data_IF_571164079134
#
_entry.id   IF_571164079134
#
_cell.length_a   1.000
_cell.length_b   1.000
_cell.length_c   1.000
_cell.angle_alpha   90.00
_cell.angle_beta   90.00
_cell.angle_gamma   90.00
#
_symmetry.space_group_name_H-M   'P 1'
#
loop_
_entity.id
_entity.type
_entity.pdbx_description
1 polymer ?
#
# COMPACT_ATOMS: atom_id res chain seq x y z
N UNK A 1 -27.88 11.81 19.26
CA UNK A 1 -27.01 11.41 19.02
C UNK A 1 -26.02 10.79 17.40
N UNK A 2 -25.89 11.17 16.48
CA UNK A 2 -26.48 11.13 14.83
C UNK A 2 -24.68 9.63 15.33
N UNK A 3 -25.64 8.42 15.15
CA UNK A 3 -24.81 7.39 14.80
C UNK A 3 -23.90 7.48 13.29
N UNK A 4 -22.72 7.59 13.31
CA UNK A 4 -21.82 7.64 12.34
C UNK A 4 -21.90 6.48 11.71
N UNK A 5 -22.28 6.60 9.75
CA UNK A 5 -22.25 5.08 9.04
C UNK A 5 -20.71 4.81 8.92
N UNK A 6 -20.25 3.42 8.74
CA UNK A 6 -19.13 3.38 8.10
C UNK A 6 -19.04 3.79 7.06
N UNK A 7 -19.49 4.58 5.84
CA UNK A 7 -19.45 5.50 4.81
C UNK A 7 -18.92 6.71 5.38
N UNK A 8 -19.40 7.36 6.37
CA UNK A 8 -19.10 8.65 6.83
C UNK A 8 -17.75 8.48 7.35
N UNK A 9 -16.82 7.43 8.19
CA UNK A 9 -16.14 7.00 8.87
C UNK A 9 -15.19 6.95 7.58
N UNK A 10 -14.95 6.19 6.33
CA UNK A 10 -14.44 5.90 5.52
C UNK A 10 -13.86 7.41 4.69
N UNK A 11 -15.11 7.78 4.34
CA UNK A 11 -15.19 9.49 3.84
C UNK A 11 -13.95 10.50 4.89
N UNK A 12 -14.11 10.58 6.22
CA UNK A 12 -13.23 11.07 6.92
C UNK A 12 -11.89 10.63 6.80
N UNK A 13 -11.61 9.43 6.96
CA UNK A 13 -10.48 8.92 6.66
C UNK A 13 -9.79 9.52 5.40
N UNK A 14 -10.10 9.54 4.32
CA UNK A 14 -10.33 9.62 2.65
C UNK A 14 -9.57 11.21 2.95
N UNK A 15 -10.29 11.91 3.91
CA UNK A 15 -10.17 13.51 3.60
C UNK A 15 -8.99 13.77 4.41
N UNK A 16 -8.64 13.20 5.22
CA UNK A 16 -7.18 13.71 5.88
C UNK A 16 -6.14 14.45 5.01
N UNK A 17 -5.17 15.54 5.80
CA UNK A 17 -4.63 16.21 4.87
C UNK A 17 -3.42 15.34 4.51
N UNK A 18 -2.75 15.30 3.75
CA UNK A 18 -1.63 14.57 2.95
C UNK A 18 -0.53 15.39 2.43
N UNK A 19 0.62 15.33 2.23
CA UNK A 19 1.93 15.68 1.69
C UNK A 19 1.06 15.69 0.34
N UNK A 20 2.02 16.46 -0.70
CA UNK A 20 1.81 17.09 -1.74
C UNK A 20 2.39 15.95 -2.43
N UNK A 21 3.67 15.62 -2.29
CA UNK A 21 4.89 14.57 -2.62
C UNK A 21 4.99 13.99 -0.86
N UNK A 22 5.96 12.79 -1.56
CA UNK A 22 6.99 12.05 -0.76
C UNK A 22 7.73 11.43 -1.32
N UNK A 23 9.11 11.69 -0.75
CA UNK A 23 10.66 10.81 -1.07
C UNK A 23 11.13 10.17 -0.08
N UNK A 24 10.87 8.63 -0.19
CA UNK A 24 11.68 7.93 0.95
C UNK A 24 12.86 6.81 0.36
N UNK A 25 13.41 6.13 1.47
CA UNK A 25 13.75 5.26 1.68
C UNK A 25 13.10 4.08 1.85
N UNK A 26 12.60 2.99 1.49
CA UNK A 26 11.99 1.97 2.30
C UNK A 26 13.16 0.59 2.04
N UNK A 27 12.79 -0.02 3.54
CA UNK A 27 13.58 -1.13 3.69
C UNK A 27 12.42 -2.34 3.91
N UNK A 28 12.79 -3.25 3.08
CA UNK A 28 11.64 -4.26 3.20
C UNK A 28 12.52 -5.52 3.18
N UNK A 29 11.81 -6.37 4.43
CA UNK A 29 12.45 -7.47 4.90
C UNK A 29 11.46 -8.76 4.76
N UNK A 30 11.72 -10.02 4.32
CA UNK A 30 10.84 -10.60 4.02
C UNK A 30 11.07 -11.95 5.16
N UNK A 31 10.57 -12.53 5.72
CA UNK A 31 10.79 -13.53 6.90
C UNK A 31 9.93 -14.92 6.16
N UNK A 32 10.24 -15.85 6.15
CA UNK A 32 9.50 -17.19 6.09
C UNK A 32 9.67 -17.88 7.60
N UNK A 33 8.81 -19.05 7.14
CA UNK A 33 8.37 -20.08 8.43
C UNK A 33 9.56 -20.56 9.03
N UNK A 34 10.81 -20.50 8.36
CA UNK A 34 12.10 -21.31 9.11
C UNK A 34 12.98 -19.92 9.80
N UNK A 35 12.01 -18.72 9.37
CA UNK A 35 13.17 -17.48 10.11
C UNK A 35 14.51 -17.42 9.46
N UNK A 36 14.30 -17.49 8.45
CA UNK A 36 15.24 -16.92 7.36
C UNK A 36 14.97 -15.88 6.48
N UNK A 37 15.89 -14.46 6.76
CA UNK A 37 15.30 -13.27 6.10
C UNK A 37 16.18 -12.44 4.99
N UNK A 38 15.66 -11.85 4.13
CA UNK A 38 15.69 -11.26 2.89
C UNK A 38 15.67 -9.66 3.29
N UNK A 39 16.33 -8.81 2.81
CA UNK A 39 16.22 -7.42 3.13
C UNK A 39 16.63 -6.56 1.59
N UNK A 40 15.88 -6.08 1.20
CA UNK A 40 16.00 -5.18 -0.03
C UNK A 40 15.77 -3.63 0.35
N UNK A 41 16.53 -3.06 -0.52
CA UNK A 41 16.50 -1.41 0.19
C UNK A 41 15.77 -0.71 -1.24
N UNK A 42 14.71 -0.13 -1.46
CA UNK A 42 14.28 0.78 -2.57
C UNK A 42 14.18 2.20 -2.34
N UNK A 43 13.92 3.05 -3.12
CA UNK A 43 14.04 4.16 -3.52
C UNK A 43 12.34 4.49 -3.77
N UNK A 44 11.63 5.27 -2.95
CA UNK A 44 10.08 5.30 -3.37
C UNK A 44 9.85 6.96 -3.73
N UNK A 45 9.20 7.47 -4.49
CA UNK A 45 8.82 8.73 -4.73
C UNK A 45 6.90 8.32 -4.88
N UNK A 46 6.38 9.27 -4.35
CA UNK A 46 4.62 9.02 -4.25
C UNK A 46 4.25 10.66 -4.41
N UNK A 47 3.25 10.99 -5.22
CA UNK A 47 2.45 12.39 -5.42
C UNK A 47 0.76 11.71 -4.92
N UNK A 48 0.37 12.80 -5.20
CA UNK A 48 -1.07 13.10 -4.82
C UNK A 48 -1.98 11.99 -4.24
N UNK A 49 -1.80 12.02 -3.07
CA UNK A 49 -1.58 10.82 -1.71
C UNK A 49 -1.40 9.33 -2.81
N UNK A 50 -0.15 8.98 -2.75
CA UNK A 50 0.11 7.49 -3.32
C UNK A 50 -0.43 7.21 -4.89
N UNK A 51 -1.36 8.11 -5.20
CA UNK A 51 -1.99 7.85 -6.89
C UNK A 51 -0.60 7.80 -7.91
N UNK A 52 0.10 8.50 -7.80
CA UNK A 52 1.16 8.59 -8.26
C UNK A 52 2.38 8.14 -7.67
N UNK A 53 3.16 6.65 -8.26
CA UNK A 53 4.06 5.75 -7.29
C UNK A 53 5.10 5.75 -8.44
N UNK A 54 6.42 5.75 -7.90
CA UNK A 54 7.58 5.33 -8.79
C UNK A 54 8.51 4.92 -7.33
N UNK A 55 8.67 3.39 -7.46
CA UNK A 55 10.01 2.34 -7.21
C UNK A 55 10.78 2.35 -7.88
N UNK A 56 11.95 2.19 -6.90
CA UNK A 56 13.41 1.39 -7.54
C UNK A 56 14.14 0.44 -6.46
N UNK A 57 14.66 -0.17 -7.15
CA UNK A 57 15.30 -1.83 -5.79
C UNK A 57 16.57 -1.24 -6.27
N UNK A 58 17.26 -0.98 -5.12
CA UNK A 58 18.95 -0.75 -5.20
C UNK A 58 19.97 -1.84 -4.29
N UNK A 59 19.10 -2.45 -3.27
CA UNK A 59 20.09 -3.85 -3.11
C UNK A 59 18.55 -4.50 -2.78
N UNK A 60 19.10 -6.23 -2.92
CA UNK A 60 20.29 -6.86 -3.08
C UNK A 60 20.50 -6.62 -4.56
N UNK A 61 22.16 -6.87 -4.79
CA UNK A 61 22.30 -6.92 -6.17
C UNK A 61 21.32 -7.65 -7.53
N UNK A 62 20.97 -8.89 -6.92
CA UNK A 62 20.20 -9.81 -7.78
C UNK A 62 18.80 -8.82 -7.94
N UNK A 63 18.30 -8.08 -7.29
CA UNK A 63 16.94 -6.92 -7.89
C UNK A 63 17.47 -5.98 -7.77
N UNK A 64 18.76 -5.12 -7.95
CA UNK A 64 18.86 -4.03 -8.37
C UNK A 64 18.39 -3.22 -10.02
N UNK A 65 18.30 -2.45 -9.46
CA UNK A 65 17.34 -1.81 -11.17
C UNK A 65 15.47 -2.35 -11.39
N UNK A 66 15.44 -3.30 -10.72
CA UNK A 66 13.80 -3.90 -11.21
C UNK A 66 13.05 -2.32 -10.33
N UNK A 67 12.16 -1.85 -10.82
CA UNK A 67 11.49 -1.17 -10.16
C UNK A 67 10.15 -1.35 -10.99
N UNK A 68 8.94 -0.54 -10.62
CA UNK A 68 7.78 0.03 -10.26
C UNK A 68 7.23 1.04 -10.34
N UNK A 69 6.69 1.67 -11.15
CA UNK A 69 5.24 2.09 -11.75
C UNK A 69 3.89 2.40 -11.72
N UNK A 70 3.48 3.19 -11.09
CA UNK A 70 1.86 3.31 -10.23
C UNK A 70 1.37 4.72 -10.82
N UNK A 71 0.28 4.41 -11.59
CA UNK A 71 -0.82 5.58 -11.57
C UNK A 71 -1.93 5.18 -11.36
N UNK A 72 -2.31 5.83 -10.61
CA UNK A 72 -4.43 5.60 -10.50
C UNK A 72 -4.78 7.13 -10.94
N UNK A 73 -5.63 6.56 -12.36
CA UNK A 73 -6.47 7.23 -12.72
C UNK A 73 -7.76 7.68 -12.93
N UNK A 74 -8.35 8.76 -13.00
CA UNK A 74 -9.81 8.57 -13.09
C UNK A 74 -10.45 7.69 -14.18
N UNK A 75 -11.95 7.57 -13.25
CA UNK A 75 -12.95 6.04 -14.39
C UNK A 75 -11.93 4.33 -14.26
N UNK A 76 -11.07 4.41 -13.01
CA UNK A 76 -10.48 3.23 -13.18
C UNK A 76 -9.56 2.61 -14.45
N UNK A 77 -8.89 4.20 -14.97
CA UNK A 77 -8.11 3.82 -16.22
C UNK A 77 -6.22 3.99 -15.27
N UNK A 78 -6.53 2.68 -14.27
CA UNK A 78 -5.00 2.53 -13.60
C UNK A 78 -4.00 1.84 -14.35
N UNK A 79 -2.69 2.28 -13.67
CA UNK A 79 -1.61 1.78 -15.07
C UNK A 79 -0.24 1.60 -13.97
N UNK A 80 -0.33 -0.06 -14.67
CA UNK A 80 0.87 -0.05 -13.08
C UNK A 80 1.87 -1.22 -14.08
N UNK A 81 3.03 -0.47 -14.04
CA UNK A 81 4.06 -1.59 -14.93
C UNK A 81 5.32 -1.88 -14.22
N UNK A 82 5.85 -2.60 -13.95
CA UNK A 82 7.66 -3.16 -13.89
C UNK A 82 8.33 -3.15 -14.79
N UNK A 83 9.96 -2.54 -15.02
CA UNK A 83 10.85 -2.44 -15.46
C UNK A 83 11.99 -3.76 -14.97
N UNK A 84 11.95 -4.85 -15.44
CA UNK A 84 13.01 -6.06 -14.76
C UNK A 84 13.95 -5.72 -15.87
N UNK A 85 14.86 -5.76 -15.31
CA UNK A 85 16.22 -5.41 -15.84
C UNK A 85 17.03 -6.59 -16.60
N UNK A 86 17.04 -8.02 -15.83
CA UNK A 86 17.46 -9.19 -16.30
C UNK A 86 16.85 -9.67 -17.82
N UNK A 87 15.38 -9.36 -17.94
CA UNK A 87 14.64 -9.60 -19.26
C UNK A 87 14.63 -7.67 -20.32
N UNK A 88 15.22 -7.18 -19.75
CA UNK A 88 15.56 -5.99 -20.92
C UNK A 88 13.88 -5.56 -21.11
N UNK A 89 13.04 -5.97 -20.22
CA UNK A 89 11.10 -5.91 -20.60
C UNK A 89 10.49 -5.10 -19.57
N UNK A 90 9.75 -3.85 -20.33
CA UNK A 90 8.54 -3.39 -18.97
C UNK A 90 7.38 -4.62 -19.15
N UNK A 91 7.00 -5.09 -17.97
CA UNK A 91 5.92 -5.76 -17.85
C UNK A 91 4.65 -5.03 -17.48
N UNK A 92 3.33 -4.71 -17.49
CA UNK A 92 2.04 -4.28 -17.43
C UNK A 92 1.26 -5.45 -16.52
N UNK A 93 0.88 -4.68 -15.54
CA UNK A 93 0.53 -5.47 -14.08
C UNK A 93 -0.97 -5.48 -14.78
N UNK A 94 -1.68 -6.30 -15.10
CA UNK A 94 -2.80 -6.64 -15.74
C UNK A 94 -4.13 -6.22 -14.29
N UNK A 95 -5.70 -6.12 -14.57
CA UNK A 95 -6.54 -6.73 -13.59
C UNK A 95 -6.23 -7.82 -12.91
N UNK A 96 -6.17 -8.93 -13.92
CA UNK A 96 -5.80 -10.12 -13.70
C UNK A 96 -4.58 -10.78 -12.74
N UNK A 97 -3.49 -9.91 -13.00
CA UNK A 97 -2.19 -10.14 -11.92
C UNK A 97 -2.49 -9.41 -10.52
N UNK A 98 -3.57 -8.74 -10.42
CA UNK A 98 -3.25 -7.80 -9.23
C UNK A 98 -3.65 -8.61 -8.01
N UNK A 99 -3.78 -9.74 -8.07
CA UNK A 99 -3.45 -10.92 -6.81
C UNK A 99 -2.28 -11.63 -7.12
N UNK A 100 -1.03 -11.44 -7.66
CA UNK A 100 -0.11 -12.05 -8.05
C UNK A 100 1.01 -11.21 -6.52
N UNK A 101 1.94 -11.82 -6.20
CA UNK A 101 2.50 -11.27 -4.79
C UNK A 101 3.73 -10.33 -5.65
N UNK A 102 3.49 -8.82 -5.09
CA UNK A 102 4.99 -8.03 -4.89
C UNK A 102 5.63 -8.37 -4.48
N UNK A 103 6.86 -9.26 -5.28
CA UNK A 103 8.47 -8.69 -5.37
C UNK A 103 8.54 -10.24 -4.01
N UNK A 104 7.97 -11.33 -4.12
CA UNK A 104 7.85 -12.09 -2.97
C UNK A 104 7.67 -12.01 -1.80
N UNK A 105 6.76 -10.71 -1.89
CA UNK A 105 6.32 -10.32 -0.09
C UNK A 105 5.58 -10.69 -0.07
N UNK A 106 4.55 -10.20 1.12
CA UNK A 106 2.88 -10.49 1.48
C UNK A 106 2.23 -9.72 1.12
N UNK A 107 2.38 -8.55 0.13
CA UNK A 107 1.63 -7.74 -0.64
C UNK A 107 1.62 -8.35 -1.63
N UNK A 108 0.65 -7.97 -1.73
CA UNK A 108 -0.22 -8.56 -3.82
C UNK A 108 -0.25 -6.73 -4.25
N UNK A 109 -0.21 -7.13 -5.69
CA UNK A 109 -0.11 -6.20 -6.57
C UNK A 109 -1.77 -4.99 -6.13
N UNK A 110 -2.63 -5.80 -5.68
CA UNK A 110 -3.74 -5.47 -5.52
C UNK A 110 -3.94 -4.37 -3.96
N UNK A 111 -2.72 -4.37 -3.20
CA UNK A 111 -2.28 -3.83 -1.91
C UNK A 111 -1.39 -2.79 -1.95
N UNK A 112 -1.11 -2.13 -3.40
CA UNK A 112 -0.54 -1.22 -3.65
C UNK A 112 -1.46 -0.20 -4.42
N UNK A 113 -2.66 -0.27 -4.21
CA UNK A 113 -3.94 0.63 -4.81
C UNK A 113 -4.16 1.29 -3.64
N UNK A 114 -4.53 2.45 -3.81
CA UNK A 114 -5.38 2.85 -2.81
C UNK A 114 -6.92 2.44 -3.16
N UNK A 115 -7.69 2.28 -2.07
CA UNK A 115 -9.18 1.88 -1.83
C UNK A 115 -10.27 3.08 -2.19
N UNK A 116 -10.66 2.85 -3.61
CA UNK A 116 -11.74 4.33 -3.94
C UNK A 116 -12.83 3.94 -3.01
N UNK A 117 -13.28 4.85 -2.27
CA UNK A 117 -14.28 5.40 -1.38
C UNK A 117 -15.78 4.22 -1.57
N UNK A 118 -15.63 4.55 -3.31
CA UNK A 118 -16.75 4.37 -3.88
C UNK A 118 -16.59 2.90 -4.12
N UNK A 119 -15.79 2.43 -4.25
CA UNK A 119 -15.30 0.71 -5.14
C UNK A 119 -15.77 -0.42 -3.27
N UNK A 120 -16.83 0.37 -2.26
CA UNK A 120 -16.62 -0.59 -1.09
C UNK A 120 -17.73 0.12 -0.85
N UNK A 121 -18.40 -1.09 0.02
CA UNK A 121 -19.32 -0.44 1.08
C UNK A 121 -19.45 -1.31 2.62
N UNK A 122 -19.29 -0.65 3.30
CA UNK A 122 -18.92 -0.22 4.75
C UNK A 122 -20.02 -0.92 5.77
N UNK A 123 -19.43 -1.50 6.64
CA UNK A 123 -20.08 -2.10 8.00
C UNK A 123 -19.51 -1.25 9.23
N UNK A 124 -19.95 -0.61 10.24
CA UNK A 124 -19.12 0.20 11.32
C UNK A 124 -20.22 -0.47 12.70
N UNK A 125 -18.67 -1.09 13.46
CA UNK A 125 -19.20 -1.01 15.13
C UNK A 125 -18.17 -0.88 15.93
N UNK A 126 -18.59 -0.16 16.51
CA UNK A 126 -17.85 0.77 17.96
C UNK A 126 -17.72 -0.39 19.10
N UNK A 127 -16.04 -0.64 19.19
CA UNK A 127 -16.14 -1.90 20.14
C UNK A 127 -15.39 -0.70 21.45
N UNK A 128 -14.96 0.10 21.80
CA UNK A 128 -14.53 1.31 22.59
C UNK A 128 -14.83 2.61 22.59
N UNK A 129 -14.13 3.36 23.37
CA UNK A 129 -14.14 4.84 23.15
C UNK A 129 -13.51 5.36 22.60
N UNK A 130 -12.00 4.31 22.24
CA UNK A 130 -11.06 4.95 21.30
C UNK A 130 -10.82 4.03 20.14
N UNK A 131 -11.95 3.13 19.29
CA UNK A 131 -11.27 2.60 18.48
C UNK A 131 -12.61 2.54 17.98
N UNK A 132 -12.50 2.61 16.33
CA UNK A 132 -13.74 2.46 15.43
C UNK A 132 -13.28 0.63 15.24
N UNK A 133 -14.00 -0.35 14.37
CA UNK A 133 -13.85 -1.59 13.79
C UNK A 133 -15.03 -1.12 12.46
N UNK A 134 -14.08 -0.80 11.14
CA UNK A 134 -14.30 -0.48 10.00
C UNK A 134 -14.35 -2.20 9.27
N UNK A 135 -15.57 -2.53 8.67
CA UNK A 135 -15.44 -3.58 7.76
C UNK A 135 -15.97 -2.89 6.40
N UNK A 136 -14.60 -3.02 5.27
CA UNK A 136 -15.18 -2.77 4.25
C UNK A 136 -15.26 -4.00 3.27
N UNK A 137 -16.32 -3.95 2.25
CA UNK A 137 -16.40 -5.06 1.40
C UNK A 137 -16.18 -4.31 -0.41
N UNK A 138 -15.64 -5.30 -1.06
CA UNK A 138 -14.95 -4.10 -2.42
C UNK A 138 -16.67 -5.24 -3.04
N UNK A 139 -17.43 -4.04 -3.98
CA UNK A 139 -18.14 -4.39 -4.73
C UNK A 139 -17.59 -5.44 -6.16
N UNK A 140 -18.35 -6.05 -6.32
CA UNK A 140 -18.28 -6.93 -7.77
C UNK A 140 -17.47 -6.28 -8.47
N UNK A 141 -17.16 -5.40 -9.23
CA UNK A 141 -17.14 -4.95 -10.29
C UNK A 141 -15.34 -4.76 -10.00
N UNK A 142 -14.91 -4.93 -8.83
CA UNK A 142 -13.58 -4.83 -8.50
C UNK A 142 -13.05 -6.09 -8.97
N UNK A 143 -13.53 -7.28 -9.29
CA UNK A 143 -13.07 -8.21 -9.15
C UNK A 143 -11.86 -8.47 -8.11
N UNK A 144 -12.32 -8.09 -7.06
CA UNK A 144 -10.63 -8.33 -5.80
C UNK A 144 -11.22 -9.48 -5.36
N UNK A 145 -10.00 -9.95 -5.08
CA UNK A 145 -9.45 -11.28 -4.43
C UNK A 145 -9.47 -11.70 -2.81
N UNK A 146 -10.68 -10.45 -2.21
CA UNK A 146 -10.64 -9.86 -0.91
C UNK A 146 -12.16 -9.96 -0.64
N UNK A 147 -12.96 -10.82 -0.27
CA UNK A 147 -13.99 -11.11 0.33
C UNK A 147 -14.40 -9.41 1.52
N UNK A 148 -13.75 -9.15 2.51
CA UNK A 148 -14.12 -7.75 2.73
C UNK A 148 -12.25 -7.66 3.67
N UNK A 149 -12.05 -6.44 4.05
CA UNK A 149 -11.11 -6.11 5.05
C UNK A 149 -11.64 -5.86 6.25
N UNK A 150 -11.48 -5.96 7.71
CA UNK A 150 -11.52 -5.45 8.93
C UNK A 150 -10.54 -4.64 9.30
N UNK A 151 -10.45 -3.23 9.51
CA UNK A 151 -9.69 -2.38 9.61
C UNK A 151 -10.21 -1.99 11.41
N UNK A 152 -9.08 -1.82 12.37
CA UNK A 152 -9.24 -1.24 13.54
C UNK A 152 -8.57 0.35 13.92
N UNK A 153 -9.37 1.20 13.51
CA UNK A 153 -9.29 2.48 12.81
C UNK A 153 -9.56 3.42 14.71
N UNK A 154 -8.51 4.30 14.61
CA UNK A 154 -8.26 5.00 16.17
C UNK A 154 -9.29 6.21 15.61
N UNK A 155 -9.88 6.19 17.04
CA UNK A 155 -10.87 7.52 16.55
C UNK A 155 -10.04 9.05 16.56
N UNK A 156 -9.24 9.06 17.41
CA UNK A 156 -8.57 10.59 17.32
C UNK A 156 -7.96 11.18 16.28
N UNK A 157 -7.27 10.09 15.55
CA UNK A 157 -6.51 10.56 14.15
C UNK A 157 -7.03 9.67 13.42
N UNK A 158 -7.84 8.86 13.07
CA UNK A 158 -9.14 8.34 11.83
C UNK A 158 -7.78 7.45 11.48
N UNK A 159 -6.52 6.79 11.65
CA UNK A 159 -5.54 5.97 11.14
C UNK A 159 -6.00 4.13 11.72
N UNK A 160 -5.54 3.77 10.80
CA UNK A 160 -5.73 2.44 10.94
C UNK A 160 -4.41 1.58 11.49
N UNK A 161 -4.59 0.78 12.53
CA UNK A 161 -3.46 0.66 13.36
C UNK A 161 -3.33 -0.49 13.04
N UNK A 162 -4.69 -1.82 12.69
CA UNK A 162 -4.61 -3.15 12.25
C UNK A 162 -5.44 -3.29 11.44
N UNK A 163 -4.84 -4.05 10.44
CA UNK A 163 -6.27 -4.75 9.67
C UNK A 163 -5.82 -6.17 9.18
N UNK A 164 -7.24 -6.74 9.14
CA UNK A 164 -7.23 -7.91 8.55
C UNK A 164 -7.84 -8.24 6.96
N UNK A 165 -7.26 -8.97 6.60
CA UNK A 165 -7.60 -9.33 5.04
C UNK A 165 -8.19 -10.45 4.75
N UNK A 166 -9.74 -10.46 4.15
CA UNK A 166 -10.32 -12.12 4.18
C UNK A 166 -10.70 -12.79 2.68
N UNK A 167 -10.06 -13.78 2.44
CA UNK A 167 -9.81 -14.63 0.67
C UNK A 167 -11.64 -14.33 0.85
N UNK A 168 -12.01 -14.37 -0.94
CA UNK A 168 -12.96 -14.95 -1.75
C UNK A 168 -13.61 -16.14 -1.30
N UNK A 169 -12.69 -17.00 -0.42
CA UNK A 169 -13.33 -18.44 -0.10
C UNK A 169 -13.69 -18.23 1.38
N UNK A 170 -13.41 -17.35 2.13
CA UNK A 170 -13.50 -17.16 3.60
C UNK A 170 -12.55 -16.82 4.58
N UNK A 171 -11.60 -17.56 4.48
CA UNK A 171 -10.76 -17.38 5.58
C UNK A 171 -9.76 -16.41 5.72
N UNK A 172 -9.37 -15.63 6.62
CA UNK A 172 -8.34 -14.81 6.87
C UNK A 172 -6.94 -15.39 6.27
N UNK A 173 -6.71 -14.36 5.04
CA UNK A 173 -5.40 -14.62 4.73
C UNK A 173 -4.06 -13.99 5.36
N UNK A 174 -4.57 -12.63 5.46
CA UNK A 174 -3.45 -11.62 6.12
C UNK A 174 -3.99 -10.97 7.36
N UNK A 175 -3.14 -10.66 8.50
CA UNK A 175 -2.89 -9.85 8.94
C UNK A 175 -1.89 -8.64 9.07
N UNK A 176 -2.28 -6.82 8.85
CA UNK A 176 -1.19 -5.83 8.91
C UNK A 176 -1.32 -5.43 10.25
N UNK A 177 0.06 -5.07 10.84
CA UNK A 177 0.02 -3.93 11.99
C UNK A 177 0.83 -2.47 11.07
N UNK A 178 -0.02 -1.34 11.32
CA UNK A 178 0.32 -0.02 10.68
C UNK A 178 1.03 1.12 12.28
N UNK A 179 2.02 1.42 11.77
CA UNK A 179 2.59 2.40 12.62
C UNK A 179 2.75 3.43 12.18
N UNK A 180 2.99 4.72 12.65
CA UNK A 180 2.72 6.42 11.89
C UNK A 180 4.05 7.17 12.53
N UNK A 181 3.67 7.83 11.76
CA UNK A 181 5.33 8.88 12.62
C UNK A 181 4.45 10.58 11.96
N UNK A 182 4.24 11.46 12.90
CA UNK A 182 4.57 12.78 12.28
C UNK A 182 5.68 13.40 11.83
N UNK A 183 5.56 14.34 10.65
CA UNK A 183 6.54 14.76 9.92
C UNK A 183 6.10 16.50 9.51
N UNK A 184 5.99 17.79 9.80
CA UNK A 184 5.73 19.18 9.79
C UNK A 184 3.92 18.89 9.97
N UNK A 185 3.34 17.51 10.55
CA UNK A 185 1.86 17.81 10.67
C UNK A 185 1.12 17.00 10.10
N UNK A 186 1.94 16.20 9.18
CA UNK A 186 1.13 14.95 8.31
C UNK A 186 1.73 13.62 9.00
N UNK A 187 0.72 12.44 9.74
CA UNK A 187 1.05 11.75 9.92
C UNK A 187 1.14 10.40 8.87
N UNK A 188 2.32 10.16 8.28
CA UNK A 188 2.77 9.01 7.85
C UNK A 188 3.30 7.84 8.27
N UNK A 189 3.32 6.95 6.90
CA UNK A 189 3.47 5.51 7.10
C UNK A 189 5.17 5.40 7.73
N UNK A 190 5.24 4.65 9.24
CA UNK A 190 6.40 4.77 9.26
C UNK A 190 6.59 3.34 8.83
N UNK A 191 5.97 2.37 9.43
CA UNK A 191 6.43 0.98 9.27
C UNK A 191 5.12 0.13 9.08
N UNK A 192 4.81 -1.19 8.33
CA UNK A 192 3.81 -1.85 8.16
C UNK A 192 4.11 -2.93 8.15
N UNK A 193 3.72 -4.04 8.99
CA UNK A 193 4.24 -5.58 8.98
C UNK A 193 3.14 -6.44 9.04
N UNK A 194 3.07 -6.96 7.74
CA UNK A 194 2.15 -8.31 7.42
C UNK A 194 2.43 -9.56 7.17
N UNK A 195 1.43 -10.30 8.06
CA UNK A 195 1.86 -11.80 8.12
C UNK A 195 0.58 -12.23 7.27
N UNK A 196 1.10 -13.34 6.47
CA UNK A 196 -0.01 -14.37 5.69
C UNK A 196 0.09 -15.17 6.92
N UNK A 197 -1.19 -15.83 7.28
CA UNK A 197 -1.36 -16.54 8.34
C UNK A 197 -1.03 -17.84 7.55
N UNK A 198 -1.41 -18.11 6.65
CA UNK A 198 -1.40 -19.62 5.53
C UNK A 198 0.19 -20.11 5.86
N UNK A 199 0.38 -19.18 4.91
CA UNK A 199 2.23 -19.44 4.58
C UNK A 199 3.12 -19.25 5.45
N UNK A 200 2.62 -18.71 6.79
CA UNK A 200 3.71 -18.32 8.00
C UNK A 200 4.54 -17.68 7.78
N UNK A 201 4.69 -16.59 6.60
CA UNK A 201 5.52 -15.54 5.86
C UNK A 201 5.49 -14.53 6.63
N UNK A 202 6.30 -13.15 6.56
CA UNK A 202 6.08 -11.97 7.32
C UNK A 202 6.18 -10.89 6.05
N UNK A 203 6.11 -9.96 5.89
CA UNK A 203 6.71 -8.73 5.24
C UNK A 203 6.98 -7.93 6.17
N UNK A 204 7.90 -7.34 6.57
CA UNK A 204 8.42 -6.10 7.41
C UNK A 204 8.45 -4.89 6.48
N UNK A 205 8.08 -3.79 6.18
CA UNK A 205 8.05 -2.20 5.62
C UNK A 205 8.28 -1.46 6.51
N UNK A 206 9.61 -0.78 6.32
CA UNK A 206 10.12 0.67 7.30
C UNK A 206 10.29 1.60 6.34
N UNK A 207 9.52 2.71 6.58
CA UNK A 207 10.13 3.68 5.56
C UNK A 207 11.41 4.72 6.53
N UNK A 208 12.02 5.06 6.11
CA UNK A 208 13.13 5.94 6.47
C UNK A 208 13.48 7.09 5.66
N UNK A 209 14.35 8.39 5.64
CA UNK A 209 14.45 9.43 5.43
C UNK A 209 13.46 9.71 4.71
N UNK A 210 12.30 10.58 4.82
CA UNK A 210 10.98 10.65 4.06
C UNK A 210 11.48 12.43 4.56
N UNK A 211 10.88 12.79 3.12
CA UNK A 211 11.00 13.98 2.40
C UNK A 211 10.09 14.45 2.26
N UNK A 212 9.30 15.28 2.89
CA UNK A 212 7.45 15.59 2.00
C UNK A 212 7.62 17.44 1.40
N UNK A 213 6.97 17.39 0.59
CA UNK A 213 5.98 18.90 -0.37
C UNK A 213 7.82 19.36 -0.98
N UNK A 214 8.42 18.17 -1.65
CA UNK A 214 9.63 18.21 -2.33
C UNK A 214 9.54 18.83 -3.89
N UNK A 215 8.51 19.29 -4.08
CA UNK A 215 8.13 19.65 -5.72
C UNK A 215 8.64 18.85 -6.93
N UNK A 216 8.37 17.37 -6.31
CA UNK A 216 8.01 16.18 -7.35
C UNK A 216 7.74 16.84 -8.79
N UNK A 217 8.56 16.87 -9.46
CA UNK A 217 7.56 17.36 -10.63
C UNK A 217 6.53 16.00 -11.48
N UNK A 218 5.41 16.08 -12.14
CA UNK A 218 5.00 14.98 -12.63
C UNK A 218 5.64 14.61 -13.76
N UNK A 219 6.41 14.58 -14.64
CA UNK A 219 7.53 14.33 -15.41
C UNK A 219 8.01 13.15 -15.06
N UNK A 220 8.91 13.36 -13.32
CA UNK A 220 9.10 12.09 -12.89
C UNK A 220 8.27 11.06 -12.61
N UNK A 221 7.27 11.16 -13.01
CA UNK A 221 6.18 9.57 -12.87
C UNK A 221 5.78 9.45 -14.51
N UNK A 222 6.75 8.81 -15.08
CA UNK A 222 7.24 8.57 -16.69
C UNK A 222 7.24 7.18 -16.92
N UNK A 223 6.68 6.21 -17.46
CA UNK A 223 7.29 5.14 -17.92
C UNK A 223 9.15 5.25 -18.51
N UNK A 224 9.43 5.87 -18.47
CA UNK A 224 10.69 6.41 -19.31
C UNK A 224 11.79 6.12 -18.22
N UNK A 225 11.74 6.82 -16.89
CA UNK A 225 12.28 6.69 -15.40
C UNK A 225 12.07 5.41 -14.76
N UNK A 226 11.30 4.41 -15.19
CA UNK A 226 11.92 3.23 -14.97
C UNK A 226 12.82 2.52 -15.10
N UNK A 227 13.60 3.22 -15.75
CA UNK A 227 15.01 2.33 -15.98
C UNK A 227 16.32 3.00 -15.28
N UNK A 228 15.93 4.67 -14.73
CA UNK A 228 16.89 5.17 -14.05
C UNK A 228 16.48 5.45 -12.72
N UNK A 229 17.15 4.70 -11.74
CA UNK A 229 17.42 4.71 -10.54
C UNK A 229 17.71 6.25 -10.18
N UNK A 230 16.69 6.74 -9.10
CA UNK A 230 17.37 8.39 -9.16
C UNK A 230 18.56 8.47 -8.18
N UNK A 231 19.12 9.85 -8.05
CA UNK A 231 20.47 9.84 -7.84
C UNK A 231 20.07 10.52 -6.24
N UNK A 232 20.37 9.85 -5.17
CA UNK A 232 20.12 10.26 -3.74
C UNK A 232 20.74 12.17 -3.77
#
# INVERSE_FOLDING_TARGET
MFCQSGYEIAEMMTRREAPSDIKSVLVMTLKDKRGNTLESRLISHSKDSGKKQMIWFVSPPEDKGISLYKIEGEEGKDLMKMWLPAFKKVRKISSRKKSESFMNSDLTFEDLYNRSLTDFTYDLETVDDSTYVLTSYPKEELKSDYSKHISWVDKRDLLIRREESYSNKGPLMKSKQIKYMNIEGFDLVKEINVVDVKLKHETHLEFREMKINTGIDDKSFHEMNLKRIPIR
#
